data_IF_002018430564
#
_entry.id   IF_002018430564
#
_cell.length_a   1.000
_cell.length_b   1.000
_cell.length_c   1.000
_cell.angle_alpha   90.00
_cell.angle_beta   90.00
_cell.angle_gamma   90.00
#
_symmetry.space_group_name_H-M   'P 1'
#
loop_
_entity.id
_entity.type
_entity.pdbx_description
1 polymer ?
#
# COMPACT_ATOMS: atom_id res chain seq x y z
N UNK A 1 -11.93 4.06 -10.74
CA UNK A 1 -10.42 3.95 -10.27
C UNK A 1 -10.71 4.46 -8.69
N UNK A 2 -9.60 3.52 -8.25
CA UNK A 2 -9.64 3.79 -6.44
C UNK A 2 -8.66 5.17 -6.59
N UNK A 3 -9.00 5.80 -4.87
CA UNK A 3 -7.72 7.27 -4.80
C UNK A 3 -6.85 6.93 -4.17
N UNK A 4 -5.97 7.75 -4.54
CA UNK A 4 -4.74 7.55 -3.92
C UNK A 4 -4.63 7.87 -2.89
N UNK A 5 -4.50 7.03 -1.55
CA UNK A 5 -4.26 7.56 -0.46
C UNK A 5 -2.96 7.32 0.27
N UNK A 6 -1.81 8.53 0.83
CA UNK A 6 -0.56 8.84 1.44
C UNK A 6 -0.13 7.41 2.48
N UNK A 7 0.50 6.42 1.71
CA UNK A 7 0.81 5.42 2.56
C UNK A 7 1.39 5.48 4.31
N UNK A 8 1.56 4.54 4.89
CA UNK A 8 1.83 5.24 6.34
C UNK A 8 3.00 3.88 6.23
N UNK A 9 4.36 4.19 6.34
CA UNK A 9 5.46 3.71 6.51
C UNK A 9 6.20 3.39 7.52
N UNK A 10 5.86 4.48 8.28
CA UNK A 10 6.48 4.96 9.40
C UNK A 10 6.18 4.52 11.25
N UNK A 11 5.64 3.35 11.39
CA UNK A 11 4.90 2.91 12.46
C UNK A 11 6.83 2.48 12.86
N UNK A 12 6.54 2.29 14.54
CA UNK A 12 7.50 2.29 15.22
C UNK A 12 6.99 1.63 16.26
N UNK A 13 7.90 0.65 17.02
CA UNK A 13 8.12 -0.20 18.24
C UNK A 13 7.01 0.43 19.50
N UNK A 14 7.42 1.73 19.75
CA UNK A 14 6.96 2.87 20.16
C UNK A 14 5.08 2.86 20.29
N UNK A 15 4.68 2.96 18.72
CA UNK A 15 3.44 2.72 18.66
C UNK A 15 2.85 1.65 18.47
N UNK A 16 3.42 0.49 18.64
CA UNK A 16 2.95 -1.03 18.72
C UNK A 16 2.75 -0.97 20.07
N UNK A 17 3.89 -0.40 21.15
CA UNK A 17 4.02 -0.78 22.58
C UNK A 17 2.57 -0.11 23.30
N UNK A 18 2.49 1.53 22.89
CA UNK A 18 1.40 2.22 22.90
C UNK A 18 -0.36 1.58 22.46
N UNK A 19 -0.06 0.99 21.55
CA UNK A 19 -1.40 0.18 20.96
C UNK A 19 -1.79 -1.14 21.95
N UNK A 20 -0.62 -2.09 22.57
CA UNK A 20 -0.84 -2.55 23.13
C UNK A 20 -1.41 -2.38 24.62
N UNK A 21 -0.72 -1.16 25.28
CA UNK A 21 -0.89 -0.64 26.30
C UNK A 21 -2.79 0.23 26.22
N UNK A 22 -3.07 0.80 25.40
CA UNK A 22 -4.06 0.87 24.96
C UNK A 22 -5.67 -0.28 24.65
N UNK A 23 -5.40 -1.17 24.31
CA UNK A 23 -6.16 -2.27 24.00
C UNK A 23 -5.85 -3.18 25.68
N UNK A 24 -5.19 -3.18 26.37
CA UNK A 24 -5.43 -3.74 27.70
C UNK A 24 -5.86 -2.80 28.48
N UNK A 25 -5.76 -1.76 28.72
CA UNK A 25 -6.18 -0.65 29.47
C UNK A 25 -8.16 -0.48 28.69
N UNK A 26 -8.65 -1.24 27.81
CA UNK A 26 -9.94 -1.25 27.37
C UNK A 26 -10.07 -2.05 27.90
N UNK A 27 -9.62 -3.69 27.92
CA UNK A 27 -9.66 -4.90 28.16
C UNK A 27 -9.82 -4.72 29.84
N UNK A 28 -9.56 -4.06 30.37
CA UNK A 28 -9.26 -3.59 32.05
C UNK A 28 -10.66 -3.57 32.41
N UNK A 29 -11.00 -2.28 31.20
CA UNK A 29 -11.94 -1.12 32.01
C UNK A 29 -13.39 -1.45 31.28
N UNK A 30 -13.35 -1.59 30.35
CA UNK A 30 -14.74 -2.11 29.92
C UNK A 30 -15.34 -1.17 28.80
N UNK A 31 -14.96 -1.79 27.64
CA UNK A 31 -15.88 -0.84 26.25
C UNK A 31 -15.63 0.17 25.83
N UNK A 32 -15.50 0.10 24.58
CA UNK A 32 -15.07 0.98 23.63
C UNK A 32 -16.42 1.23 22.93
N UNK A 33 -16.36 2.73 23.19
CA UNK A 33 -17.55 3.62 22.19
C UNK A 33 -16.91 4.02 20.83
N UNK A 34 -16.56 3.24 20.08
CA UNK A 34 -15.94 3.38 18.91
C UNK A 34 -14.54 2.53 18.38
N UNK A 35 -14.67 2.63 17.33
CA UNK A 35 -13.24 2.00 16.93
C UNK A 35 -12.12 2.86 16.70
N UNK A 36 -10.84 2.72 17.58
CA UNK A 36 -9.89 3.23 17.14
C UNK A 36 -8.47 2.84 16.82
N UNK A 37 -8.11 3.18 15.60
CA UNK A 37 -6.86 2.88 14.44
C UNK A 37 -5.74 3.63 15.27
N UNK A 38 -5.63 2.23 15.81
CA UNK A 38 -4.26 2.64 16.19
C UNK A 38 -2.88 2.67 15.25
N UNK A 39 -2.31 3.12 14.49
CA UNK A 39 -1.07 3.15 13.90
C UNK A 39 -0.01 2.32 14.46
N UNK A 40 0.42 1.71 15.20
CA UNK A 40 0.86 0.41 15.70
C UNK A 40 -0.11 -0.66 15.42
N UNK A 41 -1.04 -1.12 15.06
CA UNK A 41 -1.92 -2.27 14.69
C UNK A 41 -2.14 -2.07 13.16
N UNK A 42 -2.24 -3.52 12.67
CA UNK A 42 -2.68 -3.60 11.54
C UNK A 42 -4.20 -3.51 11.37
N UNK A 43 -5.11 -2.65 10.59
CA UNK A 43 -6.06 -2.37 10.93
C UNK A 43 -6.80 -2.99 9.86
N UNK A 44 -8.09 -3.28 9.55
CA UNK A 44 -8.54 -3.02 8.26
C UNK A 44 -8.62 -1.75 7.28
N UNK A 45 -8.83 -0.49 7.94
CA UNK A 45 -8.48 0.93 7.00
C UNK A 45 -7.06 0.60 6.01
N UNK A 46 -5.82 -0.13 6.88
CA UNK A 46 -4.60 -0.63 6.45
C UNK A 46 -4.52 -1.04 5.16
N UNK A 47 -5.49 -1.96 5.92
CA UNK A 47 -5.03 -3.54 4.46
C UNK A 47 -6.42 -3.30 3.14
N UNK A 48 -7.54 -2.11 3.56
CA UNK A 48 -7.91 -1.26 2.09
C UNK A 48 -6.76 -0.33 1.61
N UNK A 49 -6.27 0.62 2.52
CA UNK A 49 -5.23 1.25 1.93
C UNK A 49 -4.37 0.88 0.84
N UNK A 50 -3.81 -0.35 1.40
CA UNK A 50 -2.83 -1.05 0.91
C UNK A 50 -3.90 -1.84 -0.66
N UNK A 51 -4.36 -2.01 -0.59
CA UNK A 51 -5.34 -3.03 -1.62
C UNK A 51 -5.62 -1.41 -2.65
N UNK A 52 -6.55 -0.36 -1.92
CA UNK A 52 -7.11 0.61 -3.21
C UNK A 52 -5.63 1.13 -3.50
N UNK A 53 -4.44 1.63 -2.95
CA UNK A 53 -3.08 2.16 -3.69
C UNK A 53 -3.02 1.01 -4.40
N UNK A 54 -2.60 0.01 -4.47
CA UNK A 54 -2.21 -1.34 -5.14
C UNK A 54 -2.84 -0.82 -6.67
N UNK A 55 -4.45 -0.92 -6.78
CA UNK A 55 -5.50 -0.87 -7.63
C UNK A 55 -4.75 0.52 -8.56
N UNK A 56 -5.10 1.62 -7.64
CA UNK A 56 -4.58 3.01 -8.35
C UNK A 56 -3.60 2.62 -9.14
N UNK A 57 -2.25 1.88 -8.36
CA UNK A 57 -1.36 1.71 -9.21
C UNK A 57 -1.30 1.35 -10.36
N UNK A 58 -2.37 -0.01 -10.61
CA UNK A 58 -2.27 -0.92 -11.74
C UNK A 58 -2.78 -0.38 -12.85
N UNK A 59 -4.16 0.53 -12.56
CA UNK A 59 -4.63 1.37 -13.40
C UNK A 59 -4.09 2.41 -13.96
N UNK A 60 -3.03 3.06 -13.25
CA UNK A 60 -2.18 4.09 -14.01
C UNK A 60 -0.97 3.97 -14.27
N UNK A 61 -1.05 2.59 -14.39
CA UNK A 61 0.01 1.85 -15.20
C UNK A 61 -0.47 1.34 -16.47
N UNK A 62 -1.49 0.60 -16.88
CA UNK A 62 -2.05 0.32 -17.40
C UNK A 62 -2.46 1.51 -18.58
N UNK A 63 -2.79 2.55 -18.05
CA UNK A 63 -3.06 3.65 -19.24
C UNK A 63 -2.02 4.31 -19.30
N UNK A 64 -0.57 4.05 -18.89
CA UNK A 64 0.72 4.30 -19.27
C UNK A 64 1.85 2.89 -20.15
N UNK A 65 0.17 2.29 -20.59
CA UNK A 65 0.18 1.11 -21.52
C UNK A 65 1.89 -0.56 -21.18
N UNK A 66 1.69 0.13 -19.46
CA UNK A 66 2.10 -1.10 -18.52
C UNK A 66 1.19 -2.30 -18.21
N UNK A 67 1.02 -3.38 -18.75
CA UNK A 67 0.38 -4.18 -18.42
C UNK A 67 0.31 -5.00 -17.55
N UNK A 68 -0.58 -5.30 -16.73
CA UNK A 68 -0.68 -5.89 -15.63
C UNK A 68 -1.74 -6.40 -15.04
N UNK A 69 -1.85 -7.46 -14.53
CA UNK A 69 -3.32 -7.85 -13.94
C UNK A 69 -3.06 -8.35 -12.47
N UNK A 70 -3.79 -7.72 -11.63
CA UNK A 70 -4.09 -8.02 -10.22
C UNK A 70 -5.09 -8.91 -9.21
N UNK A 71 -5.21 -9.06 -8.58
CA UNK A 71 -6.61 -9.56 -8.09
C UNK A 71 -6.72 -9.18 -6.42
N UNK A 72 -7.84 -8.42 -6.72
CA UNK A 72 -8.57 -7.84 -5.64
C UNK A 72 -9.70 -8.92 -4.66
N UNK A 73 -10.19 -8.79 -4.09
CA UNK A 73 -11.29 -8.90 -2.94
C UNK A 73 -12.37 -8.18 -3.99
N UNK A 74 -13.78 -8.97 -3.70
CA UNK A 74 -14.58 -8.11 -4.30
C UNK A 74 -15.67 -7.43 -3.04
N UNK A 75 -15.34 -7.22 -1.90
CA UNK A 75 -15.45 -6.76 -0.92
C UNK A 75 -14.40 -6.25 -0.15
N UNK A 76 -14.68 -4.33 0.46
CA UNK A 76 -13.69 -4.26 1.21
C UNK A 76 -13.71 -4.94 2.62
N UNK A 77 -12.70 -4.66 3.23
CA UNK A 77 -12.06 -5.46 4.55
C UNK A 77 -13.34 -4.24 5.47
N UNK A 78 -13.18 -5.23 6.76
CA UNK A 78 -14.28 -4.84 7.93
C UNK A 78 -13.79 -5.38 8.86
N UNK A 79 -14.18 -4.61 10.09
CA UNK A 79 -14.17 -5.28 11.21
C UNK A 79 -14.41 -7.15 11.70
N UNK A 80 -15.22 -7.34 10.80
CA UNK A 80 -15.31 -8.56 10.46
C UNK A 80 -14.51 -9.34 9.98
N UNK A 81 -13.59 -8.97 9.12
CA UNK A 81 -12.98 -9.75 8.20
C UNK A 81 -11.80 -10.10 8.87
N UNK A 82 -11.08 -11.71 8.18
CA UNK A 82 -10.17 -11.94 8.67
C UNK A 82 -8.99 -11.89 7.81
N UNK A 83 -7.87 -12.06 8.25
CA UNK A 83 -6.63 -11.43 7.18
C UNK A 83 -5.40 -12.89 7.12
N UNK A 84 -6.45 -13.97 6.25
CA UNK A 84 -5.55 -15.22 6.23
C UNK A 84 -4.54 -15.35 5.52
N UNK A 85 -3.23 -16.08 5.21
CA UNK A 85 -2.03 -16.30 4.90
C UNK A 85 -2.31 -16.08 3.05
N UNK A 86 -3.74 -16.83 2.99
CA UNK A 86 -3.96 -16.50 1.04
C UNK A 86 -4.03 -15.03 1.04
N UNK A 87 -4.87 -14.56 1.83
CA UNK A 87 -4.99 -13.05 1.27
C UNK A 87 -3.40 -12.21 1.54
N UNK A 88 -2.98 -12.42 2.42
CA UNK A 88 -1.49 -11.74 2.60
C UNK A 88 -0.67 -12.05 1.56
N UNK A 89 -0.43 -13.15 0.89
CA UNK A 89 0.66 -13.78 -0.30
C UNK A 89 -0.09 -12.90 -1.75
N UNK A 90 -1.54 -13.13 -1.46
CA UNK A 90 -2.33 -12.17 -2.64
C UNK A 90 -1.75 -10.56 -2.80
N UNK A 91 -1.72 -10.07 -1.69
CA UNK A 91 -1.63 -8.69 -1.66
C UNK A 91 0.12 -8.17 -2.01
N UNK A 92 0.66 -9.34 -1.40
CA UNK A 92 2.21 -9.26 -1.52
C UNK A 92 2.37 -9.47 -3.36
N UNK A 93 1.57 -10.61 -4.17
CA UNK A 93 1.90 -10.65 -5.40
C UNK A 93 1.35 -10.16 -5.90
N UNK A 94 0.61 -9.13 -5.77
CA UNK A 94 0.26 -7.83 -6.55
C UNK A 94 1.04 -6.69 -6.81
N UNK A 95 2.05 -6.79 -5.69
CA UNK A 95 2.53 -5.78 -5.39
C UNK A 95 4.02 -6.34 -6.66
N UNK A 96 4.63 -7.28 -6.72
CA UNK A 96 5.54 -8.40 -7.30
C UNK A 96 4.84 -7.72 -8.60
N UNK A 97 3.96 -7.99 -9.00
CA UNK A 97 3.20 -8.00 -10.46
C UNK A 97 3.41 -6.61 -10.98
N UNK A 98 2.98 -5.74 -9.67
CA UNK A 98 3.33 -3.86 -10.01
C UNK A 98 4.48 -3.53 -10.29
N UNK A 99 5.52 -3.84 -9.73
CA UNK A 99 6.87 -3.70 -10.13
C UNK A 99 7.60 -4.57 -11.08
N UNK A 100 6.97 -5.75 -11.57
CA UNK A 100 7.40 -6.47 -12.89
C UNK A 100 6.83 -5.84 -13.97
N UNK A 101 5.78 -5.43 -13.81
CA UNK A 101 5.46 -4.55 -15.03
C UNK A 101 6.00 -3.27 -15.70
N UNK A 102 6.30 -2.52 -14.16
CA UNK A 102 7.23 -1.61 -14.78
C UNK A 102 8.70 -1.43 -14.01
N UNK A 103 9.04 -1.32 -12.85
CA UNK A 103 10.56 -1.15 -12.35
C UNK A 103 10.27 -1.58 -11.04
N UNK A 104 11.22 -2.34 -10.74
CA UNK A 104 11.61 -2.17 -8.77
C UNK A 104 12.05 -0.82 -8.27
N UNK A 105 11.34 0.00 -7.75
CA UNK A 105 12.42 1.42 -7.85
C UNK A 105 13.73 1.43 -6.67
N UNK A 106 14.88 1.80 -6.90
CA UNK A 106 16.06 1.93 -6.31
C UNK A 106 15.31 2.07 -5.16
N UNK A 107 16.22 1.40 -3.99
CA UNK A 107 15.98 1.91 -2.22
C UNK A 107 14.48 1.18 -2.02
N UNK A 108 13.43 0.27 -2.65
CA UNK A 108 12.74 -0.74 -2.39
C UNK A 108 12.69 -1.61 -1.26
N UNK A 109 12.49 -1.84 -0.04
CA UNK A 109 12.60 -2.68 0.88
C UNK A 109 12.47 -4.20 0.11
N UNK A 110 12.83 -5.41 0.87
CA UNK A 110 12.43 -6.32 -0.13
C UNK A 110 10.84 -6.72 0.37
N UNK A 111 9.97 -7.33 -0.38
CA UNK A 111 8.48 -7.70 -0.30
C UNK A 111 8.72 -8.95 1.07
N UNK A 112 7.78 -8.75 2.38
CA UNK A 112 7.71 -10.07 3.31
C UNK A 112 6.87 -10.74 2.68
N UNK A 113 7.14 -11.96 3.27
CA UNK A 113 6.08 -12.93 2.91
C UNK A 113 5.00 -13.42 4.14
N UNK A 114 5.04 -12.33 4.98
CA UNK A 114 3.50 -12.55 6.25
C UNK A 114 3.47 -10.90 6.49
N UNK A 115 2.65 -10.41 7.19
CA UNK A 115 2.37 -8.94 7.78
C UNK A 115 2.06 -9.09 9.39
N UNK A 116 2.79 -10.06 10.10
CA UNK A 116 2.77 -10.03 11.52
C UNK A 116 3.54 -9.04 12.18
N UNK A 117 4.24 -8.41 11.75
CA UNK A 117 4.85 -7.04 12.51
C UNK A 117 5.28 -5.67 11.89
N UNK A 118 5.01 -5.15 12.27
CA UNK A 118 5.01 -3.01 11.55
C UNK A 118 5.98 -2.98 10.31
N UNK A 119 7.05 -3.70 11.11
CA UNK A 119 8.12 -3.69 9.45
C UNK A 119 7.93 -3.94 8.08
N UNK A 120 7.39 -5.29 8.69
CA UNK A 120 6.81 -5.88 7.20
C UNK A 120 5.79 -5.04 6.73
N UNK A 121 4.86 -4.70 7.19
CA UNK A 121 3.61 -4.03 6.71
C UNK A 121 4.15 -1.80 6.39
N UNK A 122 5.16 -1.82 6.94
CA UNK A 122 6.28 -0.15 6.22
C UNK A 122 6.90 -0.99 5.01
N UNK A 123 7.33 -2.21 5.29
CA UNK A 123 8.14 -2.14 3.84
C UNK A 123 6.63 -2.34 2.83
N UNK A 124 5.65 -2.87 2.55
CA UNK A 124 4.69 -2.74 1.81
C UNK A 124 4.74 -1.48 1.12
N UNK A 125 4.02 -0.99 2.17
CA UNK A 125 3.47 0.81 2.19
C UNK A 125 4.70 1.57 1.46
N UNK A 126 6.14 1.27 2.09
CA UNK A 126 7.38 2.10 1.53
C UNK A 126 7.16 1.54 0.01
N UNK A 127 7.14 0.10 -0.37
CA UNK A 127 6.83 -0.10 -1.88
C UNK A 127 6.28 0.59 -2.82
N UNK A 128 4.62 0.59 -2.31
CA UNK A 128 3.95 1.28 -2.97
C UNK A 128 4.16 3.21 -2.92
N UNK A 129 4.52 3.30 -2.51
CA UNK A 129 5.07 4.80 -1.96
C UNK A 129 6.19 4.97 -3.28
N UNK A 130 7.22 4.51 -3.05
CA UNK A 130 8.35 4.75 -4.23
C UNK A 130 7.77 4.35 -5.37
N UNK A 131 7.00 3.27 -5.70
CA UNK A 131 6.60 2.90 -6.96
C UNK A 131 6.02 4.12 -7.69
N UNK A 132 4.91 4.82 -6.69
CA UNK A 132 4.04 6.12 -6.96
C UNK A 132 4.52 7.16 -7.40
N UNK A 133 6.16 7.34 -6.66
CA UNK A 133 7.01 8.67 -6.82
C UNK A 133 7.74 8.09 -8.07
N UNK A 134 7.76 7.21 -8.48
CA UNK A 134 9.01 6.89 -9.73
C UNK A 134 7.94 6.88 -11.20
N UNK A 135 6.87 6.18 -10.99
CA UNK A 135 5.69 6.91 -12.10
C UNK A 135 5.40 7.93 -11.85
N UNK A 136 5.39 8.66 -11.26
CA UNK A 136 4.38 10.42 -10.99
C UNK A 136 5.79 11.23 -11.52
N UNK A 137 7.28 10.41 -11.42
CA UNK A 137 8.69 11.15 -12.03
C UNK A 137 8.71 10.78 -13.25
N UNK A 138 8.42 9.98 -13.79
CA UNK A 138 8.01 8.91 -15.30
C UNK A 138 7.14 10.24 -16.29
N UNK A 139 6.25 10.36 -15.34
CA UNK A 139 4.94 11.01 -16.43
C UNK A 139 5.50 12.91 -16.16
N UNK A 140 5.97 13.29 -15.47
CA UNK A 140 6.73 14.50 -15.30
C UNK A 140 7.81 14.76 -16.61
N UNK A 141 8.82 13.91 -16.94
CA UNK A 141 9.47 13.95 -17.61
C UNK A 141 8.94 13.52 -19.23
N UNK A 142 8.05 13.02 -19.38
CA UNK A 142 6.90 12.83 -20.45
C UNK A 142 6.26 14.13 -21.21
N UNK A 143 5.84 14.74 -19.84
CA UNK A 143 5.16 15.93 -20.33
C UNK A 143 5.95 17.04 -21.04
N UNK A 144 7.48 17.29 -19.98
CA UNK A 144 8.70 18.03 -20.53
C UNK A 144 9.15 17.59 -21.79
N UNK A 145 9.24 16.31 -22.26
CA UNK A 145 9.84 15.71 -23.77
C UNK A 145 8.49 16.02 -24.58
N UNK A 146 7.18 16.40 -24.10
CA UNK A 146 6.31 16.60 -25.06
C UNK A 146 6.31 17.82 -25.90
N UNK A 147 7.03 19.31 -25.49
CA UNK A 147 7.09 20.06 -25.73
C UNK A 147 7.91 20.06 -27.09
N UNK A 148 8.78 19.15 -26.87
CA UNK A 148 10.08 19.18 -28.56
C UNK A 148 9.46 18.88 -29.58
N UNK A 149 8.75 19.87 -30.36
CA UNK A 149 8.80 19.93 -31.66
C UNK A 149 10.06 19.58 -32.59
N UNK A 150 10.09 17.91 -32.97
CA UNK A 150 10.94 17.76 -34.03
C UNK A 150 10.88 18.56 -34.81
N UNK A 151 11.21 19.72 -35.63
CA UNK A 151 10.94 20.24 -36.36
C UNK A 151 10.12 19.91 -37.74
N UNK A 152 9.23 20.64 -37.74
CA UNK A 152 8.66 20.70 -39.30
C UNK A 152 9.63 21.90 -40.00
N UNK A 153 10.19 21.85 -40.60
CA UNK A 153 10.86 22.67 -41.90
C UNK A 153 9.65 22.48 -42.93
#
# INVERSE_FOLDING_TARGET
MADWTKPIYDRTQEDVDYAKSQIAYIKANGGITGLVNYKGCLNFTDVNRIEDNTEYLADLLISLYYFNTISRNSANWSTSSILDTANVSRIINNIEILQSAYYKPTGSPDLPTTLTHYEQVNSVEKCLYLLKEMIDDMVSRFRECGTFNCGEE
#
